data_IF_449149024033
#
_entry.id   IF_449149024033
#
_cell.length_a   1.000
_cell.length_b   1.000
_cell.length_c   1.000
_cell.angle_alpha   90.00
_cell.angle_beta   90.00
_cell.angle_gamma   90.00
#
_symmetry.space_group_name_H-M   'P 1'
#
loop_
_entity.id
_entity.type
_entity.pdbx_description
1 polymer ?
#
# COMPACT_ATOMS: atom_id res chain seq x y z
N UNK A 1 -1.28 9.33 -2.53
CA UNK A 1 -0.84 7.84 -3.38
C UNK A 1 -0.28 8.31 -4.77
N UNK A 2 0.88 8.32 -4.70
CA UNK A 2 1.34 9.43 -6.16
C UNK A 2 1.17 8.93 -7.30
N UNK A 3 1.13 7.59 -7.45
CA UNK A 3 0.58 6.66 -8.83
C UNK A 3 -1.18 7.31 -9.14
N UNK A 4 -1.46 7.51 -8.42
CA UNK A 4 -3.02 8.09 -8.81
C UNK A 4 -3.34 9.29 -8.83
N UNK A 5 -2.62 10.39 -9.47
CA UNK A 5 -2.71 11.54 -9.44
C UNK A 5 -2.93 12.13 -8.53
N UNK A 6 -2.17 12.73 -7.35
CA UNK A 6 -2.59 12.28 -5.89
C UNK A 6 -3.68 12.39 -5.17
N UNK A 7 -4.76 12.95 -5.84
CA UNK A 7 -6.14 12.95 -4.99
C UNK A 7 -6.98 12.02 -5.76
N UNK A 8 -7.42 10.84 -4.90
CA UNK A 8 -8.27 9.71 -4.67
C UNK A 8 -9.74 10.52 -4.57
N UNK A 9 -9.98 10.74 -3.55
CA UNK A 9 -11.55 10.80 -2.81
C UNK A 9 -10.98 12.32 -1.89
N UNK A 10 -12.22 13.32 -2.23
CA UNK A 10 -12.41 14.54 -0.95
C UNK A 10 -13.45 15.01 -0.28
N UNK A 11 -13.18 15.16 0.94
CA UNK A 11 -14.26 15.84 1.91
C UNK A 11 -15.64 16.45 0.84
N UNK A 12 -16.80 16.11 1.47
CA UNK A 12 -17.56 16.95 -0.05
C UNK A 12 -17.96 18.14 1.12
N UNK A 13 -17.29 18.37 2.22
CA UNK A 13 -17.80 19.30 3.18
C UNK A 13 -17.04 20.79 2.44
N UNK A 14 -16.12 20.76 1.83
CA UNK A 14 -15.22 21.44 1.24
C UNK A 14 -15.62 21.93 -0.40
N UNK A 15 -16.60 21.37 -0.69
CA UNK A 15 -17.57 21.53 -1.47
C UNK A 15 -18.37 23.27 -1.74
N UNK A 16 -18.74 24.00 -2.66
CA UNK A 16 -19.24 25.09 -2.48
C UNK A 16 -20.75 24.78 -2.50
N UNK A 17 -21.36 23.67 -2.44
CA UNK A 17 -22.40 23.34 -1.93
C UNK A 17 -22.23 22.11 -0.79
N UNK A 18 -21.93 22.34 0.42
CA UNK A 18 -21.16 21.44 1.53
C UNK A 18 -22.34 20.52 1.84
N UNK A 19 -21.78 18.91 1.67
CA UNK A 19 -22.80 17.86 1.71
C UNK A 19 -22.44 16.91 3.38
N UNK A 20 -22.84 16.50 3.96
CA UNK A 20 -22.70 15.85 5.23
C UNK A 20 -21.29 14.57 5.55
N UNK A 21 -20.36 15.25 5.61
CA UNK A 21 -19.66 14.28 5.99
C UNK A 21 -19.41 13.77 7.60
N UNK A 22 -19.22 12.15 7.31
CA UNK A 22 -19.16 11.66 8.65
C UNK A 22 -17.12 11.38 9.08
N UNK A 23 -17.16 11.78 10.48
CA UNK A 23 -15.82 11.59 11.09
C UNK A 23 -15.02 10.51 10.45
N UNK A 24 -13.95 10.54 10.29
CA UNK A 24 -12.88 9.64 10.16
C UNK A 24 -13.32 9.04 9.06
N UNK A 25 -14.01 9.47 7.63
CA UNK A 25 -14.11 9.24 6.50
C UNK A 25 -13.17 9.71 5.54
N UNK A 26 -12.45 8.77 4.54
CA UNK A 26 -11.49 9.96 3.79
C UNK A 26 -11.99 10.25 2.56
N UNK A 27 -13.64 10.96 2.72
CA UNK A 27 -14.27 11.64 1.76
C UNK A 27 -14.79 10.78 0.78
N UNK A 28 -15.46 10.96 -0.45
CA UNK A 28 -16.15 10.67 -1.96
C UNK A 28 -15.23 10.76 -2.58
N UNK A 29 -15.07 9.67 -3.76
CA UNK A 29 -14.45 9.53 -5.13
C UNK A 29 -14.52 10.99 -5.87
N UNK A 30 -13.58 11.31 -5.99
CA UNK A 30 -13.47 12.63 -7.24
C UNK A 30 -14.47 12.67 -8.35
N UNK A 31 -14.55 13.68 -8.71
CA UNK A 31 -15.33 14.01 -10.21
C UNK A 31 -14.93 12.84 -11.25
N UNK A 32 -15.14 12.65 -12.01
CA UNK A 32 -15.06 11.88 -13.06
C UNK A 32 -14.00 10.49 -13.38
N UNK A 33 -13.85 9.97 -12.23
CA UNK A 33 -13.50 8.73 -11.45
C UNK A 33 -14.27 7.96 -10.87
N UNK A 34 -14.26 6.91 -11.47
CA UNK A 34 -14.53 5.19 -11.09
C UNK A 34 -13.86 4.72 -9.68
N UNK A 35 -14.49 4.56 -8.73
CA UNK A 35 -13.35 3.31 -7.99
C UNK A 35 -14.57 2.41 -7.09
N UNK A 36 -13.92 1.02 -7.12
CA UNK A 36 -14.62 -0.02 -6.67
C UNK A 36 -13.56 -0.62 -5.90
N UNK A 37 -14.62 -1.37 -4.33
CA UNK A 37 -13.43 -2.24 -4.04
C UNK A 37 -13.94 -3.55 -4.26
N UNK A 38 -12.67 -4.11 -4.01
CA UNK A 38 -11.80 -5.51 -4.59
C UNK A 38 -11.64 -6.33 -3.40
N UNK A 39 -12.00 -7.35 -3.94
CA UNK A 39 -11.27 -8.94 -2.53
C UNK A 39 -10.00 -9.21 -3.07
N UNK A 40 -8.91 -8.74 -2.42
CA UNK A 40 -7.35 -9.15 -3.21
C UNK A 40 -7.14 -10.70 -3.37
N UNK A 41 -7.99 -11.32 -2.82
CA UNK A 41 -7.91 -13.02 -2.95
C UNK A 41 -8.53 -13.40 -3.81
N UNK A 42 -9.98 -13.17 -3.79
CA UNK A 42 -10.54 -13.90 -5.46
C UNK A 42 -10.63 -12.61 -6.37
N UNK A 43 -10.60 -11.36 -6.35
CA UNK A 43 -10.54 -10.30 -7.52
C UNK A 43 -11.56 -10.33 -7.87
N UNK A 44 -12.71 -10.46 -7.39
CA UNK A 44 -14.25 -9.76 -7.37
C UNK A 44 -14.34 -8.27 -6.73
N UNK A 45 -15.78 -7.76 -7.04
CA UNK A 45 -16.35 -6.34 -6.57
C UNK A 45 -16.99 -6.97 -5.57
N UNK A 46 -16.51 -6.05 -4.67
CA UNK A 46 -17.43 -6.10 -3.32
C UNK A 46 -18.34 -4.86 -3.11
N UNK A 47 -19.20 -5.48 -2.50
CA UNK A 47 -20.46 -4.41 -2.23
C UNK A 47 -20.05 -3.40 -0.73
N UNK A 48 -21.22 -2.78 -0.71
CA UNK A 48 -20.76 -1.24 0.26
C UNK A 48 -20.57 -1.64 1.59
N UNK A 49 -19.69 -1.59 2.24
CA UNK A 49 -19.38 -1.78 3.66
C UNK A 49 -18.19 -2.86 3.73
N UNK A 50 -18.36 -3.54 2.72
CA UNK A 50 -16.64 -4.52 3.26
C UNK A 50 -15.57 -3.91 2.74
N UNK A 51 -14.97 -4.61 3.49
CA UNK A 51 -13.08 -4.49 3.24
C UNK A 51 -12.72 -5.11 1.95
N UNK A 52 -12.04 -4.34 1.14
CA UNK A 52 -10.90 -4.65 0.49
C UNK A 52 -9.64 -3.92 0.02
N UNK A 53 -9.52 -4.37 -1.18
CA UNK A 53 -8.55 -3.07 -1.95
C UNK A 53 -9.19 -2.08 -2.94
N UNK A 54 -8.84 -0.79 -2.78
CA UNK A 54 -9.33 0.44 -3.80
C UNK A 54 -9.03 0.63 -5.15
N UNK A 55 -9.95 -0.04 -6.17
CA UNK A 55 -9.42 -0.06 -7.74
C UNK A 55 -9.82 1.63 -7.76
N UNK A 56 -9.32 2.38 -8.46
CA UNK A 56 -9.78 3.57 -8.89
C UNK A 56 -9.36 3.52 -10.63
N UNK A 57 -10.05 3.95 -11.25
CA UNK A 57 -9.98 4.28 -12.71
C UNK A 57 -10.29 6.14 -13.34
N UNK A 58 -9.50 6.66 -13.22
CA UNK A 58 -9.99 7.95 -14.16
C UNK A 58 -8.87 8.61 -14.80
N UNK A 59 -8.89 9.61 -15.12
CA UNK A 59 -8.09 10.40 -16.83
C UNK A 59 -6.94 10.85 -16.09
N UNK A 60 -6.87 11.10 -14.36
CA UNK A 60 -5.94 11.73 -13.37
C UNK A 60 -4.92 10.30 -13.10
N UNK A 61 -4.69 9.19 -13.07
CA UNK A 61 -4.11 8.34 -12.47
C UNK A 61 -3.32 8.11 -13.69
N UNK A 62 -1.80 7.97 -13.06
CA UNK A 62 -0.73 7.83 -13.70
C UNK A 62 -0.24 7.13 -14.81
N UNK A 63 0.02 7.23 -15.81
CA UNK A 63 0.29 6.24 -16.81
C UNK A 63 1.76 5.23 -16.61
N UNK A 64 1.55 4.14 -16.22
CA UNK A 64 2.14 3.35 -15.31
C UNK A 64 3.88 3.57 -15.43
N UNK A 65 4.85 3.33 -14.04
CA UNK A 65 5.82 3.92 -14.01
C UNK A 65 6.68 4.13 -15.58
N UNK A 66 7.32 5.12 -15.80
CA UNK A 66 8.64 4.96 -16.88
C UNK A 66 9.72 3.98 -16.15
N UNK A 67 9.85 3.23 -16.80
CA UNK A 67 11.06 2.33 -16.63
C UNK A 67 10.68 1.35 -16.39
N UNK A 68 9.74 0.14 -16.76
CA UNK A 68 9.61 -1.61 -16.35
C UNK A 68 9.46 -1.99 -17.82
N UNK A 69 10.53 -2.01 -18.84
CA UNK A 69 9.96 -2.83 -19.76
C UNK A 69 10.33 -3.92 -18.93
N UNK A 70 9.39 -5.12 -19.54
CA UNK A 70 9.52 -6.57 -18.47
C UNK A 70 10.97 -7.24 -19.17
N UNK A 71 12.08 -7.22 -18.57
CA UNK A 71 13.27 -8.00 -18.77
C UNK A 71 13.37 -9.30 -18.19
N UNK A 72 12.68 -10.16 -18.68
CA UNK A 72 13.07 -11.48 -18.45
C UNK A 72 14.67 -12.21 -18.73
N UNK A 73 15.25 -11.73 -17.34
CA UNK A 73 16.59 -12.67 -17.51
C UNK A 73 16.87 -12.79 -15.79
N UNK A 74 16.36 -13.69 -15.15
CA UNK A 74 16.98 -13.85 -13.54
C UNK A 74 18.33 -14.18 -13.40
N UNK A 75 18.90 -13.37 -12.98
CA UNK A 75 21.00 -13.37 -12.92
C UNK A 75 20.87 -14.03 -11.68
N UNK A 76 22.08 -15.02 -11.17
CA UNK A 76 21.58 -15.67 -9.76
C UNK A 76 22.72 -14.32 -9.16
N UNK A 77 22.37 -14.37 -7.52
CA UNK A 77 22.95 -13.27 -7.00
C UNK A 77 24.35 -13.52 -6.53
N UNK A 78 25.21 -12.76 -7.58
CA UNK A 78 26.55 -12.79 -7.15
C UNK A 78 26.79 -11.40 -5.87
N UNK A 79 27.09 -11.95 -4.70
CA UNK A 79 27.77 -11.40 -3.33
C UNK A 79 28.46 -10.51 -3.53
N UNK A 80 28.07 -9.06 -4.18
CA UNK A 80 29.03 -8.23 -3.91
C UNK A 80 28.40 -7.26 -2.74
N UNK A 81 29.17 -7.35 -1.88
CA UNK A 81 29.22 -6.72 -0.28
C UNK A 81 29.06 -5.37 -0.70
N UNK A 82 27.69 -4.61 -1.39
CA UNK A 82 27.49 -2.80 -1.21
C UNK A 82 27.95 -2.29 0.09
N UNK A 83 28.35 -2.01 0.18
CA UNK A 83 28.73 -0.57 1.11
C UNK A 83 27.43 -0.29 1.66
N UNK A 84 26.66 0.04 2.45
CA UNK A 84 25.11 0.82 2.78
C UNK A 84 25.18 2.15 2.68
N UNK A 85 25.09 2.52 1.58
CA UNK A 85 24.56 4.28 1.57
C UNK A 85 23.65 4.59 2.77
N UNK A 86 23.44 5.64 3.05
CA UNK A 86 22.71 6.09 4.08
C UNK A 86 21.28 6.40 3.74
N UNK A 87 20.65 6.04 4.14
CA UNK A 87 18.98 6.38 4.02
C UNK A 87 18.91 7.63 4.22
N UNK A 88 18.08 8.45 3.38
CA UNK A 88 17.22 9.43 4.20
C UNK A 88 16.48 9.53 5.56
N UNK A 89 16.70 10.42 6.57
CA UNK A 89 16.38 10.40 8.04
C UNK A 89 14.93 9.58 8.05
N UNK A 90 13.81 10.00 7.37
CA UNK A 90 12.70 9.24 7.62
C UNK A 90 12.78 7.84 7.05
N UNK A 91 13.26 7.68 6.39
CA UNK A 91 13.64 5.66 6.49
C UNK A 91 15.15 5.02 6.95
N UNK A 92 15.13 5.65 8.39
CA UNK A 92 15.88 5.30 9.43
C UNK A 92 15.18 4.68 10.38
N UNK A 93 15.49 3.52 10.66
CA UNK A 93 15.07 1.95 11.36
C UNK A 93 14.69 2.45 13.09
N UNK A 94 13.80 2.88 13.44
CA UNK A 94 13.54 3.42 14.89
C UNK A 94 13.70 1.73 16.10
N UNK A 95 13.35 0.92 15.39
CA UNK A 95 13.30 0.01 16.65
C UNK A 95 14.43 -1.36 15.55
N UNK A 96 15.23 -2.24 16.61
CA UNK A 96 15.39 -3.59 15.72
C UNK A 96 14.60 -4.56 16.75
N UNK A 97 14.64 -5.50 15.89
CA UNK A 97 14.15 -6.91 16.88
C UNK A 97 14.70 -8.17 16.64
N UNK A 98 15.45 -8.39 17.25
CA UNK A 98 16.29 -9.87 16.73
C UNK A 98 15.19 -11.53 17.12
N UNK A 99 14.86 -12.07 16.43
CA UNK A 99 13.89 -13.30 16.19
C UNK A 99 15.05 -14.62 15.57
N UNK A 100 15.00 -15.85 16.14
CA UNK A 100 15.56 -16.75 15.73
C UNK A 100 15.07 -17.00 13.99
N UNK A 101 13.84 -16.91 13.93
CA UNK A 101 13.63 -16.96 12.52
C UNK A 101 12.70 -15.62 11.60
N UNK A 102 12.75 -15.63 10.66
CA UNK A 102 12.15 -14.66 10.02
C UNK A 102 10.50 -15.26 9.45
N UNK A 103 9.00 -15.03 9.98
CA UNK A 103 7.89 -16.14 9.00
C UNK A 103 8.07 -15.62 7.76
N UNK A 104 8.34 -16.81 6.75
CA UNK A 104 8.03 -16.75 5.25
C UNK A 104 6.97 -18.03 4.96
N UNK A 105 6.10 -17.76 4.07
CA UNK A 105 5.57 -18.29 3.26
C UNK A 105 6.41 -19.75 2.59
N UNK A 106 5.76 -20.51 2.01
CA UNK A 106 6.45 -21.62 1.41
C UNK A 106 6.97 -21.34 -0.07
N UNK A 107 6.23 -20.08 -0.43
CA UNK A 107 7.28 -19.19 -1.62
C UNK A 107 7.77 -18.51 -1.11
N UNK A 108 8.88 -18.20 -0.08
CA UNK A 108 9.43 -17.38 0.63
C UNK A 108 9.66 -16.23 0.63
N UNK A 109 7.94 -16.11 0.53
CA UNK A 109 7.47 -14.11 1.03
C UNK A 109 7.55 -13.93 2.25
N UNK A 110 7.81 -13.06 2.85
CA UNK A 110 7.98 -12.52 4.32
C UNK A 110 6.69 -12.12 4.48
N UNK A 111 6.14 -12.82 6.11
CA UNK A 111 5.02 -12.76 5.99
C UNK A 111 4.78 -11.37 7.21
N UNK A 112 4.83 -10.48 6.73
CA UNK A 112 4.63 -9.16 7.49
C UNK A 112 3.78 -8.55 8.31
N UNK A 113 2.27 -9.45 7.91
CA UNK A 113 1.58 -9.34 8.89
C UNK A 113 1.73 -10.01 10.22
N UNK A 114 2.22 -11.16 10.16
CA UNK A 114 2.67 -11.70 11.41
C UNK A 114 3.61 -11.45 12.20
N UNK A 115 4.44 -10.42 11.52
CA UNK A 115 5.77 -9.77 12.11
C UNK A 115 5.15 -8.48 12.88
N UNK A 116 3.85 -7.88 12.36
CA UNK A 116 3.27 -6.86 12.73
C UNK A 116 2.38 -7.66 14.49
N UNK A 117 2.20 -8.75 14.05
CA UNK A 117 0.96 -9.21 14.89
C UNK A 117 1.88 -9.39 16.21
N UNK A 118 3.25 -9.94 16.34
CA UNK A 118 4.47 -10.43 17.74
C UNK A 118 4.55 -8.95 17.82
N UNK A 119 4.91 -8.16 17.12
CA UNK A 119 5.15 -6.64 17.75
C UNK A 119 4.08 -6.06 18.71
N UNK A 120 2.70 -6.27 18.37
CA UNK A 120 1.72 -6.14 18.64
C UNK A 120 1.58 -6.68 19.76
N UNK A 121 1.64 -8.25 19.88
CA UNK A 121 1.50 -8.81 21.20
C UNK A 121 2.60 -8.38 22.34
N UNK A 122 4.06 -8.32 22.03
CA UNK A 122 4.76 -8.15 23.00
C UNK A 122 4.57 -6.35 23.49
N UNK A 123 4.23 -5.22 22.73
CA UNK A 123 4.00 -4.11 23.10
C UNK A 123 2.78 -4.09 24.31
N UNK A 124 1.92 -5.35 24.42
CA UNK A 124 0.55 -5.25 25.73
C UNK A 124 1.16 -6.32 26.87
N UNK A 125 2.42 -6.71 26.94
CA UNK A 125 3.03 -7.10 28.16
C UNK A 125 3.85 -6.64 28.72
#
# INVERSE_FOLDING_TARGET
MTEAGPVLSMCPAFAKEPAPAKPGSCGTVVRNAELKVVDPDTGLSLGRNLPGEICIRGPQIMKGSAGRARGSARRPPVHRRRGRRPVVFYKRLHKVYFTPSIPKSASGKILRRELRAKLAAAATA
#
